data_IF_391504294266
#
_entry.id   IF_391504294266
#
_cell.length_a   1.000
_cell.length_b   1.000
_cell.length_c   1.000
_cell.angle_alpha   90.00
_cell.angle_beta   90.00
_cell.angle_gamma   90.00
#
_symmetry.space_group_name_H-M   'P 1'
#
loop_
_entity.id
_entity.type
_entity.pdbx_description
1 polymer ?
#
# COMPACT_ATOMS: atom_id res chain seq x y z
N UNK A 1 -22.45 1.53 13.75
CA UNK A 1 -21.58 2.10 14.44
C UNK A 1 -21.38 3.29 14.29
N UNK A 2 -20.35 3.88 14.83
CA UNK A 2 -19.40 5.49 14.14
C UNK A 2 -18.61 4.84 13.64
N UNK A 3 -18.66 6.03 12.21
CA UNK A 3 -17.83 5.69 11.22
C UNK A 3 -17.07 7.12 10.91
N UNK A 4 -15.50 6.91 10.46
CA UNK A 4 -15.29 8.78 9.75
C UNK A 4 -15.70 8.50 8.72
N UNK A 5 -17.14 9.19 7.50
CA UNK A 5 -17.16 10.04 6.60
C UNK A 5 -16.38 11.23 6.25
N UNK A 6 -16.27 10.63 4.86
CA UNK A 6 -15.84 11.98 3.66
C UNK A 6 -17.24 12.43 3.20
N UNK A 7 -17.51 13.87 3.35
CA UNK A 7 -18.68 14.59 3.41
C UNK A 7 -18.46 14.95 1.66
N UNK A 8 -17.90 15.30 1.30
CA UNK A 8 -17.18 16.03 -0.01
C UNK A 8 -15.67 15.83 -0.14
N UNK A 9 -15.12 15.85 -1.86
CA UNK A 9 -13.58 15.83 -2.16
C UNK A 9 -13.00 17.19 -1.01
N UNK A 10 -11.99 16.93 -0.84
CA UNK A 10 -11.20 18.16 0.24
C UNK A 10 -10.09 17.77 1.55
N UNK A 11 -9.91 19.09 1.88
CA UNK A 11 -9.17 19.05 3.20
C UNK A 11 -9.51 18.28 4.32
N UNK A 12 -9.08 17.73 5.20
CA UNK A 12 -9.14 17.11 6.47
C UNK A 12 -10.41 17.77 7.26
N UNK A 13 -10.85 19.21 6.82
CA UNK A 13 -11.74 19.76 7.84
C UNK A 13 -13.36 18.62 7.00
N UNK A 14 -13.53 18.10 6.02
CA UNK A 14 -14.30 17.29 5.46
C UNK A 14 -14.64 15.87 6.48
N UNK A 15 -13.65 15.33 7.25
CA UNK A 15 -14.07 14.04 8.15
C UNK A 15 -14.94 14.39 9.01
N UNK A 16 -15.92 13.76 9.05
CA UNK A 16 -16.78 13.82 10.13
C UNK A 16 -17.12 12.28 11.07
N UNK A 17 -17.48 12.44 11.69
CA UNK A 17 -18.04 10.93 12.90
C UNK A 17 -19.04 10.61 12.75
N UNK A 18 -19.89 9.92 11.90
CA UNK A 18 -21.42 9.64 11.71
C UNK A 18 -21.55 8.51 12.63
N UNK A 19 -22.81 7.91 12.49
CA UNK A 19 -23.39 7.11 12.81
C UNK A 19 -23.87 6.46 11.97
N UNK A 20 -23.57 5.13 11.05
CA UNK A 20 -23.77 4.06 9.89
C UNK A 20 -24.33 2.99 10.23
N UNK A 21 -24.81 2.47 9.44
CA UNK A 21 -24.93 1.42 9.57
C UNK A 21 -23.81 -0.21 10.16
N UNK A 22 -24.57 -1.18 10.54
CA UNK A 22 -23.24 -1.85 11.05
C UNK A 22 -22.88 -2.73 9.55
N UNK A 23 -21.91 -3.24 9.36
CA UNK A 23 -21.37 -4.24 8.30
C UNK A 23 -22.39 -5.55 8.02
N UNK A 24 -22.81 -5.87 7.24
CA UNK A 24 -23.15 -7.50 7.21
C UNK A 24 -21.97 -8.30 6.48
N UNK A 25 -21.65 -9.16 7.22
CA UNK A 25 -20.25 -9.86 7.11
C UNK A 25 -21.22 -11.50 5.52
N UNK A 26 -20.66 -11.05 4.45
CA UNK A 26 -20.77 -12.72 3.85
C UNK A 26 -20.16 -13.94 4.33
N UNK A 27 -20.56 -15.02 4.34
CA UNK A 27 -20.10 -16.15 4.59
C UNK A 27 -18.87 -16.49 4.60
N UNK A 28 -18.00 -16.03 3.56
CA UNK A 28 -16.21 -15.97 3.53
C UNK A 28 -15.60 -14.96 4.60
N UNK A 29 -16.75 -14.10 5.21
CA UNK A 29 -15.78 -12.96 5.68
C UNK A 29 -15.87 -13.12 7.25
N UNK A 30 -15.17 -12.29 8.11
CA UNK A 30 -15.39 -11.65 9.15
C UNK A 30 -15.58 -10.57 10.04
N UNK A 31 -15.91 -9.95 10.93
CA UNK A 31 -16.30 -8.82 11.61
C UNK A 31 -15.71 -8.85 12.33
N UNK A 32 -14.55 -7.56 12.35
CA UNK A 32 -13.63 -7.06 13.21
C UNK A 32 -14.00 -6.42 13.88
N UNK A 33 -14.42 -6.40 15.27
CA UNK A 33 -14.22 -5.23 16.16
C UNK A 33 -13.06 -4.11 16.16
N UNK A 34 -12.75 -2.95 15.62
CA UNK A 34 -11.49 -1.99 15.25
C UNK A 34 -11.24 -1.73 16.93
N UNK A 35 -9.99 -2.10 16.91
CA UNK A 35 -9.31 -1.18 18.24
C UNK A 35 -8.42 -0.04 17.91
N UNK A 36 -7.79 -0.46 16.66
CA UNK A 36 -6.40 0.86 15.97
C UNK A 36 -6.69 0.55 14.46
N UNK A 37 -6.74 1.85 13.65
CA UNK A 37 -6.27 1.76 12.42
C UNK A 37 -5.36 3.18 11.97
N UNK A 38 -4.93 2.85 10.72
CA UNK A 38 -3.08 3.51 10.64
C UNK A 38 -3.93 4.70 9.24
N UNK A 39 -3.10 5.77 9.29
CA UNK A 39 -3.41 6.79 8.41
C UNK A 39 -2.31 6.26 7.21
N UNK A 40 -2.57 5.78 5.48
CA UNK A 40 -2.25 6.20 4.95
C UNK A 40 -2.00 7.15 3.55
N UNK A 41 -1.36 7.06 2.53
CA UNK A 41 -1.06 8.49 1.90
C UNK A 41 -2.23 7.80 0.75
N UNK A 42 -2.56 7.08 0.65
CA UNK A 42 -3.69 6.48 -0.65
C UNK A 42 -5.06 6.95 0.38
N UNK A 43 -5.47 7.25 1.28
CA UNK A 43 -6.40 7.74 2.29
C UNK A 43 -6.58 9.31 1.94
N UNK A 44 -5.53 9.62 2.36
CA UNK A 44 -5.61 11.26 1.77
C UNK A 44 -6.01 11.53 0.49
N UNK A 45 -5.56 10.86 -0.47
CA UNK A 45 -5.81 10.74 -2.04
C UNK A 45 -7.25 10.37 -2.28
N UNK A 46 -7.53 9.64 -1.83
CA UNK A 46 -9.37 9.08 -1.09
C UNK A 46 -10.00 10.12 -1.11
N UNK A 47 -9.84 10.89 -0.13
CA UNK A 47 -10.70 11.98 0.22
C UNK A 47 -9.99 13.15 -0.05
N UNK A 48 -9.37 13.30 -1.12
CA UNK A 48 -8.82 14.34 -1.98
C UNK A 48 -9.99 14.14 -3.64
N UNK A 49 -10.84 13.08 -3.47
CA UNK A 49 -11.13 12.84 -4.50
C UNK A 49 -10.29 12.19 -5.70
N UNK A 50 -9.11 11.63 -5.83
CA UNK A 50 -7.97 11.69 -6.61
C UNK A 50 -8.01 10.38 -6.84
N UNK A 51 -8.64 9.15 -5.93
CA UNK A 51 -8.51 8.21 -5.87
C UNK A 51 -9.55 7.25 -4.87
N UNK A 52 -10.84 6.79 -5.90
CA UNK A 52 -11.77 6.13 -5.72
C UNK A 52 -11.84 4.97 -5.01
N UNK A 53 -12.57 4.04 -4.49
CA UNK A 53 -11.77 3.21 -4.13
C UNK A 53 -13.18 1.98 -5.05
N UNK A 54 -12.39 1.03 -5.58
CA UNK A 54 -12.79 -0.07 -6.22
C UNK A 54 -14.30 -0.26 -6.53
N UNK A 55 -14.79 -0.24 -7.60
CA UNK A 55 -15.93 -0.36 -7.45
C UNK A 55 -16.91 -2.20 -6.63
N UNK A 56 -17.72 -1.42 -5.35
CA UNK A 56 -18.27 -2.74 -4.18
C UNK A 56 -17.72 -2.89 -3.40
N UNK A 57 -16.42 -1.91 -3.36
CA UNK A 57 -15.81 -1.65 -2.01
C UNK A 57 -16.41 -0.62 -0.94
N UNK A 58 -15.72 -0.67 0.12
CA UNK A 58 -16.25 0.42 1.15
C UNK A 58 -16.14 1.89 0.84
N UNK A 59 -16.77 3.01 0.35
CA UNK A 59 -16.46 4.46 0.54
C UNK A 59 -15.99 4.95 1.48
N UNK A 60 -15.90 4.36 2.94
CA UNK A 60 -15.46 4.48 3.38
C UNK A 60 -13.94 3.80 3.80
N UNK A 61 -13.03 5.18 4.25
CA UNK A 61 -11.64 5.56 4.24
C UNK A 61 -10.71 4.30 5.28
N UNK A 62 -9.20 4.08 5.08
CA UNK A 62 -8.97 3.32 5.90
C UNK A 62 -8.63 1.87 5.21
N UNK A 63 -7.48 1.46 5.21
CA UNK A 63 -6.93 0.35 4.57
C UNK A 63 -6.22 -0.31 5.45
N UNK A 64 -6.06 -0.60 6.29
CA UNK A 64 -5.86 -1.80 7.60
C UNK A 64 -6.31 -1.40 8.96
N UNK A 65 -6.60 -2.58 9.84
CA UNK A 65 -6.54 -2.16 10.97
C UNK A 65 -6.05 -3.46 11.92
N UNK A 66 -6.39 -3.16 13.70
CA UNK A 66 -6.18 -4.33 14.23
C UNK A 66 -7.30 -4.40 15.13
N UNK A 67 -7.70 -5.51 15.71
CA UNK A 67 -9.12 -5.37 16.53
C UNK A 67 -9.25 -6.93 17.31
N UNK A 68 -10.39 -7.33 17.30
CA UNK A 68 -11.13 -8.42 17.78
C UNK A 68 -11.77 -9.18 17.28
N UNK A 69 -11.64 -10.20 16.58
CA UNK A 69 -13.08 -10.92 15.39
C UNK A 69 -14.55 -10.93 16.51
N UNK A 70 -15.37 -10.47 16.32
CA UNK A 70 -16.69 -10.31 16.55
C UNK A 70 -17.52 -11.72 16.33
N UNK A 71 -17.48 -11.57 15.28
CA UNK A 71 -18.48 -12.44 14.42
C UNK A 71 -17.86 -13.34 13.06
N UNK A 72 -17.63 -14.59 12.46
CA UNK A 72 -17.44 -15.33 11.78
C UNK A 72 -18.79 -15.80 10.95
N UNK A 73 -18.10 -15.81 9.12
CA UNK A 73 -19.27 -16.49 8.42
C UNK A 73 -19.45 -17.50 8.52
N UNK A 74 -19.81 -18.65 8.07
CA UNK A 74 -20.13 -19.73 8.02
C UNK A 74 -19.30 -21.05 7.25
N UNK A 75 -18.49 -19.99 6.09
CA UNK A 75 -17.16 -21.07 5.66
C UNK A 75 -15.93 -20.59 6.01
N UNK A 76 -15.91 -19.58 7.01
CA UNK A 76 -14.61 -19.55 7.91
C UNK A 76 -14.22 -19.99 9.08
N UNK A 77 -13.51 -21.17 8.94
CA UNK A 77 -13.12 -22.26 9.62
C UNK A 77 -11.65 -22.04 10.21
N UNK A 78 -10.92 -21.06 9.89
CA UNK A 78 -9.38 -20.82 10.93
C UNK A 78 -9.93 -20.16 11.57
N UNK A 79 -10.33 -19.28 11.95
CA UNK A 79 -10.49 -17.92 12.57
C UNK A 79 -12.11 -18.13 13.62
N UNK A 80 -12.42 -17.50 14.79
CA UNK A 80 -13.56 -17.93 15.52
C UNK A 80 -13.43 -16.13 16.47
N UNK A 81 -14.65 -16.27 16.97
CA UNK A 81 -15.16 -14.63 17.74
C UNK A 81 -14.09 -14.96 18.90
N UNK A 82 -13.25 -13.93 19.42
CA UNK A 82 -12.75 -13.04 19.97
C UNK A 82 -10.81 -13.56 19.64
N UNK A 83 -10.69 -13.75 18.42
CA UNK A 83 -8.83 -13.99 18.15
C UNK A 83 -8.81 -12.68 17.84
N UNK A 84 -7.42 -12.06 18.62
CA UNK A 84 -7.24 -10.97 18.22
C UNK A 84 -6.26 -10.84 16.86
N UNK A 85 -6.50 -9.87 16.02
CA UNK A 85 -5.83 -10.11 15.05
C UNK A 85 -5.54 -8.31 14.44
N UNK A 86 -5.00 -8.69 12.96
CA UNK A 86 -4.60 -7.45 12.12
C UNK A 86 -4.78 -7.97 10.47
N UNK A 87 -5.67 -6.95 9.55
CA UNK A 87 -5.88 -6.76 8.64
C UNK A 87 -5.58 -6.20 7.67
N UNK A 88 -5.43 -6.26 6.22
CA UNK A 88 -5.16 -5.37 5.32
C UNK A 88 -6.74 -5.33 4.65
N UNK A 89 -7.04 -3.67 4.09
CA UNK A 89 -8.68 -3.53 3.74
C UNK A 89 -8.39 -3.16 2.41
N UNK A 90 -9.37 -2.91 1.80
CA UNK A 90 -10.15 -2.25 0.61
C UNK A 90 -11.14 -1.02 1.25
N UNK A 91 -10.68 -0.51 2.18
CA UNK A 91 -11.45 0.80 2.77
C UNK A 91 -12.40 0.10 4.07
N UNK A 92 -12.91 0.97 4.97
CA UNK A 92 -13.68 0.43 6.01
C UNK A 92 -13.14 0.56 7.32
N UNK A 93 -11.75 0.86 6.91
CA UNK A 93 -10.76 0.65 8.40
C UNK A 93 -11.06 1.66 9.35
N UNK A 94 -11.90 3.06 9.07
CA UNK A 94 -12.07 4.72 10.13
C UNK A 94 -13.37 4.01 10.48
N UNK A 95 -13.57 3.10 10.87
CA UNK A 95 -15.36 2.79 11.77
C UNK A 95 -14.90 1.53 13.41
N UNK A 96 -16.17 1.64 13.88
CA UNK A 96 -15.42 0.36 14.93
C UNK A 96 -15.35 -0.69 14.72
N UNK A 97 -16.50 -1.64 13.41
CA UNK A 97 -16.67 -2.33 13.00
C UNK A 97 -16.09 -2.37 11.53
N UNK A 98 -15.46 -3.41 11.40
CA UNK A 98 -14.92 -4.08 9.31
C UNK A 98 -15.09 -5.41 8.99
N UNK A 99 -16.31 -5.36 7.57
CA UNK A 99 -16.38 -7.02 7.28
C UNK A 99 -14.83 -7.46 6.60
N UNK A 100 -14.36 -7.87 6.60
CA UNK A 100 -12.83 -8.78 6.22
C UNK A 100 -13.28 -9.93 5.86
N UNK A 101 -12.85 -10.28 4.34
CA UNK A 101 -12.40 -11.45 3.79
C UNK A 101 -11.62 -12.19 4.58
N UNK A 102 -11.88 -13.34 5.09
CA UNK A 102 -11.13 -14.58 5.92
C UNK A 102 -9.49 -14.19 5.55
N UNK A 103 -9.30 -14.07 4.18
CA UNK A 103 -7.86 -14.42 3.45
C UNK A 103 -6.72 -13.03 3.43
N UNK A 104 -7.68 -12.61 4.54
CA UNK A 104 -6.88 -10.97 4.29
C UNK A 104 -6.42 -10.54 6.00
N UNK A 105 -7.31 -12.05 6.82
CA UNK A 105 -6.62 -11.65 8.31
C UNK A 105 -5.47 -11.85 8.66
N UNK A 106 -4.74 -11.71 9.49
CA UNK A 106 -3.33 -11.90 9.70
C UNK A 106 -3.50 -12.32 11.28
N UNK A 107 -3.07 -13.09 12.29
CA UNK A 107 -2.56 -12.97 13.26
C UNK A 107 -2.01 -12.22 13.70
N UNK A 108 -2.51 -11.59 15.17
CA UNK A 108 -1.61 -10.72 15.90
C UNK A 108 -0.03 -10.92 16.14
N UNK A 109 0.97 -10.26 15.84
CA UNK A 109 2.01 -11.09 15.96
C UNK A 109 2.49 -10.92 17.95
N UNK A 110 3.14 -11.58 17.71
CA UNK A 110 3.50 -11.91 19.21
C UNK A 110 3.97 -10.71 20.07
N UNK A 111 3.56 -10.46 21.58
CA UNK A 111 4.60 -9.49 22.01
C UNK A 111 4.08 -8.05 21.18
N UNK A 112 3.20 -7.79 20.04
CA UNK A 112 2.97 -6.39 19.63
C UNK A 112 1.43 -6.18 20.60
N UNK A 113 0.88 -5.07 20.70
CA UNK A 113 -0.29 -4.33 21.35
C UNK A 113 -1.39 -4.40 19.75
N UNK A 114 -2.19 -4.57 19.99
CA UNK A 114 -3.63 -4.06 19.12
C UNK A 114 -3.20 -2.66 18.34
N UNK A 115 -2.88 -1.68 19.37
CA UNK A 115 -2.16 -0.53 18.60
C UNK A 115 -1.31 -0.35 18.00
N UNK A 116 -0.58 -0.38 17.86
CA UNK A 116 0.87 -0.70 17.26
C UNK A 116 0.67 -1.87 15.73
N UNK A 117 0.23 -3.23 15.86
CA UNK A 117 0.02 -3.81 15.03
C UNK A 117 -1.07 -3.27 14.09
N UNK A 118 -1.74 -2.22 14.33
CA UNK A 118 -2.31 -1.61 13.13
C UNK A 118 -2.05 -0.84 12.41
N UNK A 119 -0.73 -0.84 12.31
CA UNK A 119 0.58 -0.12 11.43
C UNK A 119 0.82 -1.29 10.26
N UNK A 120 0.87 -1.93 10.71
CA UNK A 120 2.10 -3.50 9.88
C UNK A 120 1.14 -3.85 8.64
N UNK A 121 -0.19 -4.36 8.33
CA UNK A 121 -0.44 -4.62 7.42
C UNK A 121 -0.29 -4.46 5.70
N UNK A 122 -0.25 -2.78 5.15
CA UNK A 122 -0.51 -2.41 4.53
C UNK A 122 1.30 -1.77 4.20
N UNK A 123 1.66 -1.71 5.02
CA UNK A 123 3.53 -1.46 4.73
C UNK A 123 4.26 -3.09 4.16
N UNK A 124 3.62 -3.94 5.46
CA UNK A 124 4.25 -5.22 4.81
C UNK A 124 3.64 -5.62 3.61
N UNK A 125 2.39 -5.85 3.23
CA UNK A 125 1.87 -6.18 2.50
C UNK A 125 2.86 -6.02 1.03
N UNK A 126 2.36 -4.26 1.06
CA UNK A 126 3.53 -3.33 -0.23
C UNK A 126 4.54 -4.05 0.07
N UNK A 127 5.49 -3.81 1.29
CA UNK A 127 6.82 -4.62 0.94
C UNK A 127 6.90 -5.46 0.85
N UNK A 128 6.48 -6.95 1.28
CA UNK A 128 6.39 -8.40 0.61
C UNK A 128 5.93 -8.32 -0.78
N UNK A 129 5.41 -7.86 -1.31
CA UNK A 129 5.01 -7.85 -2.64
C UNK A 129 5.90 -7.01 -3.49
N UNK A 130 6.28 -5.95 -2.95
CA UNK A 130 8.22 -5.48 -3.92
C UNK A 130 9.11 -6.35 -3.52
N UNK A 131 9.44 -6.87 -2.37
CA UNK A 131 10.59 -7.17 -2.40
C UNK A 131 10.71 -8.73 -2.76
N UNK A 132 9.33 -9.61 -2.07
CA UNK A 132 9.48 -10.90 -1.65
C UNK A 132 8.84 -12.26 -2.87
N UNK A 133 8.33 -10.95 -3.84
CA UNK A 133 7.19 -11.65 -5.03
C UNK A 133 7.91 -11.24 -6.38
N UNK A 134 8.67 -10.12 -6.55
CA UNK A 134 9.35 -9.32 -7.59
C UNK A 134 11.17 -9.49 -7.53
N UNK A 135 11.75 -10.56 -6.78
CA UNK A 135 12.59 -11.53 -7.66
C UNK A 135 12.13 -11.65 -9.17
N UNK A 136 12.61 -11.07 -10.65
CA UNK A 136 11.86 -11.09 -11.44
C UNK A 136 13.06 -11.54 -13.01
N UNK A 137 12.47 -11.75 -13.62
CA UNK A 137 13.61 -12.50 -14.85
C UNK A 137 13.59 -10.99 -16.18
N UNK A 138 13.00 -10.44 -15.98
CA UNK A 138 12.99 -9.25 -16.98
C UNK A 138 12.11 -7.70 -16.05
N UNK A 139 12.77 -6.41 -16.69
CA UNK A 139 12.61 -5.75 -15.88
C UNK A 139 12.23 -4.74 -17.38
N UNK A 140 11.19 -3.92 -17.47
CA UNK A 140 11.25 -2.60 -18.66
C UNK A 140 11.46 -1.26 -17.58
N UNK A 141 12.37 -0.42 -17.91
CA UNK A 141 12.79 0.90 -17.37
C UNK A 141 12.83 1.64 -17.96
N UNK A 142 11.90 2.56 -17.61
CA UNK A 142 11.88 4.22 -18.37
C UNK A 142 12.14 5.04 -17.43
N UNK A 143 12.86 4.70 -16.48
CA UNK A 143 13.48 5.77 -15.59
C UNK A 143 15.24 5.92 -16.06
N UNK A 144 15.57 4.96 -16.00
CA UNK A 144 16.86 4.66 -16.11
C UNK A 144 17.94 5.12 -14.91
N UNK A 145 18.58 6.43 -15.17
CA UNK A 145 19.44 6.22 -14.15
C UNK A 145 19.81 6.46 -12.80
N UNK A 146 18.77 6.86 -12.75
CA UNK A 146 17.95 6.88 -10.48
C UNK A 146 17.90 5.48 -10.34
N UNK A 147 17.16 4.76 -11.04
CA UNK A 147 16.50 3.11 -10.27
C UNK A 147 17.69 2.19 -11.26
N UNK A 148 18.42 2.54 -11.89
CA UNK A 148 19.58 1.27 -12.83
C UNK A 148 20.23 0.35 -11.78
N UNK A 149 20.52 1.03 -10.51
CA UNK A 149 21.49 -0.07 -9.54
C UNK A 149 20.24 -1.21 -9.10
N UNK A 150 19.20 -0.11 -8.40
CA UNK A 150 18.23 -1.06 -7.78
C UNK A 150 17.81 -1.85 -8.91
N UNK A 151 17.32 -1.82 -9.79
CA UNK A 151 16.77 -2.63 -11.36
C UNK A 151 17.82 -4.10 -11.65
N UNK A 152 19.21 -3.62 -11.35
CA UNK A 152 20.05 -5.09 -11.38
C UNK A 152 20.03 -5.48 -10.15
N UNK A 153 19.46 -4.60 -8.80
CA UNK A 153 19.81 -5.79 -7.94
C UNK A 153 18.56 -6.72 -7.47
N UNK A 154 17.61 -6.10 -8.04
CA UNK A 154 15.72 -6.76 -8.05
C UNK A 154 16.22 -7.94 -8.94
N UNK A 155 16.84 -7.80 -9.95
CA UNK A 155 16.76 -9.08 -11.41
C UNK A 155 17.46 -10.59 -10.74
N UNK A 156 16.72 -11.82 -10.94
CA UNK A 156 16.99 -12.55 -10.73
C UNK A 156 18.59 -12.99 -11.46
N UNK A 157 19.05 -14.41 -11.13
CA UNK A 157 20.11 -14.94 -11.86
C UNK A 157 19.71 -15.11 -13.48
N UNK A 158 20.68 -14.96 -14.64
CA UNK A 158 19.85 -14.99 -16.19
C UNK A 158 18.90 -13.44 -16.12
N UNK A 159 18.85 -12.83 -15.28
CA UNK A 159 17.30 -11.73 -15.29
C UNK A 159 17.99 -10.56 -16.42
N UNK A 160 17.15 -10.32 -17.27
CA UNK A 160 17.03 -8.73 -18.14
C UNK A 160 16.16 -7.71 -17.84
N UNK A 161 17.47 -6.72 -18.14
CA UNK A 161 16.95 -5.71 -17.98
C UNK A 161 17.08 -4.69 -19.31
N UNK A 162 15.78 -3.68 -19.92
CA UNK A 162 15.11 -3.62 -20.89
C UNK A 162 15.31 -1.84 -20.48
N UNK A 163 16.26 -1.07 -21.01
CA UNK A 163 16.12 0.50 -20.83
C UNK A 163 15.36 0.98 -22.10
N UNK A 164 14.60 1.36 -21.88
CA UNK A 164 13.47 1.91 -23.08
C UNK A 164 12.92 3.90 -22.97
N UNK A 165 13.96 4.09 -21.72
CA UNK A 165 13.84 5.48 -21.58
C UNK A 165 14.49 6.06 -20.11
N UNK A 166 14.63 7.68 -19.99
CA UNK A 166 15.94 7.70 -19.16
C UNK A 166 15.45 8.97 -18.53
N UNK A 167 14.15 8.96 -18.13
CA UNK A 167 13.00 10.38 -17.77
C UNK A 167 13.85 10.63 -15.85
N UNK A 168 14.67 9.60 -15.27
CA UNK A 168 14.70 9.56 -13.86
C UNK A 168 17.28 9.87 -14.30
N UNK A 169 17.07 10.24 -15.43
CA UNK A 169 18.53 10.76 -16.07
C UNK A 169 19.40 9.68 -16.87
N UNK A 170 20.07 10.13 -17.51
CA UNK A 170 20.60 9.80 -18.77
C UNK A 170 22.41 8.57 -18.69
N UNK A 171 22.39 9.08 -17.45
CA UNK A 171 24.23 8.84 -17.34
C UNK A 171 24.25 8.49 -16.12
N UNK A 172 24.43 7.03 -15.73
CA UNK A 172 24.83 6.02 -14.47
C UNK A 172 26.38 5.57 -14.06
N UNK A 173 26.46 5.28 -13.27
CA UNK A 173 27.65 4.04 -13.27
C UNK A 173 27.01 2.51 -12.79
N UNK A 174 28.07 1.56 -12.94
CA UNK A 174 27.43 0.39 -13.71
C UNK A 174 28.62 -0.54 -12.80
N UNK A 175 28.25 -1.52 -11.43
CA UNK A 175 29.33 -2.24 -11.12
C UNK A 175 28.95 -3.85 -12.13
N UNK A 176 29.89 -3.95 -13.04
CA UNK A 176 30.23 -5.23 -13.46
C UNK A 176 30.03 -6.08 -13.21
N UNK A 177 30.48 -6.46 -11.45
CA UNK A 177 30.66 -7.68 -10.59
C UNK A 177 28.92 -8.41 -10.07
N UNK A 178 28.21 -7.07 -10.26
CA UNK A 178 26.59 -7.77 -10.02
C UNK A 178 26.50 -8.24 -11.53
N UNK A 179 27.19 -7.76 -12.49
CA UNK A 179 26.22 -8.36 -13.67
C UNK A 179 27.18 -10.14 -13.90
N UNK A 180 28.02 -10.02 -14.14
CA UNK A 180 28.67 -11.47 -13.94
C UNK A 180 28.11 -12.50 -13.15
N UNK A 181 28.26 -11.92 -11.34
CA UNK A 181 27.37 -12.90 -10.95
C UNK A 181 26.62 -13.35 -10.78
N UNK A 182 25.02 -12.81 -11.39
CA UNK A 182 23.92 -13.13 -11.99
C UNK A 182 23.70 -13.03 -12.97
N UNK A 183 24.46 -13.29 -13.88
CA UNK A 183 24.69 -13.60 -15.73
C UNK A 183 23.38 -12.27 -15.94
N UNK A 184 23.16 -11.42 -15.77
CA UNK A 184 22.58 -10.24 -16.11
C UNK A 184 22.47 -9.88 -17.87
N UNK A 185 21.19 -9.47 -18.33
CA UNK A 185 21.37 -8.95 -19.99
C UNK A 185 21.02 -7.96 -19.30
N UNK A 186 21.84 -6.41 -20.19
CA UNK A 186 21.35 -5.35 -20.42
C UNK A 186 21.24 -4.84 -21.44
N UNK A 187 19.98 -4.45 -21.81
CA UNK A 187 19.30 -4.00 -23.47
C UNK A 187 19.00 -3.20 -23.36
N UNK A 188 19.89 -1.55 -24.15
CA UNK A 188 18.80 -0.18 -24.53
C UNK A 188 18.13 -0.17 -25.59
N UNK A 189 16.93 0.04 -26.31
CA UNK A 189 15.87 -0.16 -27.13
C UNK A 189 15.01 1.28 -27.31
N UNK A 190 14.78 1.81 -28.23
CA UNK A 190 13.93 3.09 -28.34
C UNK A 190 12.68 2.39 -29.81
N UNK A 191 11.37 2.75 -29.57
CA UNK A 191 10.77 2.38 -30.93
C UNK A 191 11.54 2.48 -32.35
N UNK A 192 11.39 1.53 -32.39
CA UNK A 192 12.30 1.58 -34.23
C UNK A 192 11.19 1.33 -34.69
N UNK A 193 10.45 1.45 -35.92
CA UNK A 193 9.73 1.20 -36.79
C UNK A 193 9.97 0.32 -37.97
N UNK A 194 10.10 -0.85 -37.66
CA UNK A 194 9.84 -1.66 -38.67
C UNK A 194 8.62 -2.79 -38.38
N UNK A 195 7.75 -2.29 -37.50
CA UNK A 195 6.92 -3.73 -36.83
C UNK A 195 5.66 -3.61 -37.65
N UNK A 196 4.81 -4.63 -38.01
CA UNK A 196 3.20 -4.25 -38.25
C UNK A 196 2.43 -4.36 -37.27
N UNK A 197 1.55 -3.43 -37.33
CA UNK A 197 0.80 -3.25 -36.23
C UNK A 197 -0.15 -4.17 -35.98
N UNK A 198 0.16 -5.31 -36.46
CA UNK A 198 -1.08 -6.53 -36.40
C UNK A 198 0.27 -7.04 -35.35
N UNK A 199 1.45 -6.94 -35.33
CA UNK A 199 2.36 -7.59 -34.68
C UNK A 199 1.96 -6.90 -32.57
N UNK A 200 1.79 -5.60 -32.56
CA UNK A 200 1.76 -5.10 -31.47
C UNK A 200 0.53 -5.56 -30.82
N UNK A 201 -0.90 -5.41 -31.72
CA UNK A 201 -1.74 -6.12 -31.51
C UNK A 201 -1.97 -7.43 -30.81
N UNK A 202 -1.33 -8.39 -31.82
CA UNK A 202 -1.15 -9.87 -31.09
C UNK A 202 -0.29 -9.79 -29.76
N UNK A 203 0.94 -8.95 -29.19
CA UNK A 203 1.48 -8.91 -28.37
C UNK A 203 0.23 -8.06 -26.93
N UNK A 204 -0.46 -7.10 -27.45
CA UNK A 204 -1.04 -6.60 -25.95
C UNK A 204 -2.53 -7.71 -25.77
N UNK A 205 -2.53 -8.54 -27.07
CA UNK A 205 -3.43 -9.21 -27.00
C UNK A 205 -2.96 -10.94 -26.07
N UNK A 206 -1.68 -11.12 -26.28
CA UNK A 206 -1.30 -12.04 -25.14
C UNK A 206 -1.06 -11.78 -23.96
N UNK A 207 -0.69 -10.53 -23.57
CA UNK A 207 -0.29 -9.60 -22.31
C UNK A 207 -1.74 -10.17 -21.86
N UNK A 208 -2.77 -9.37 -22.32
CA UNK A 208 -3.93 -9.08 -21.38
C UNK A 208 -4.82 -11.20 -21.27
N UNK A 209 -3.94 -11.63 -21.65
CA UNK A 209 -4.34 -13.37 -21.75
C UNK A 209 -3.30 -13.66 -20.38
N UNK A 210 -1.89 -13.40 -20.26
CA UNK A 210 -0.92 -13.86 -19.41
C UNK A 210 -1.21 -13.24 -17.92
N UNK A 211 -1.92 -11.89 -17.89
CA UNK A 211 -1.69 -11.46 -16.38
C UNK A 211 -0.23 -10.67 -16.22
N UNK A 212 0.74 -10.31 -16.75
CA UNK A 212 1.57 -9.72 -16.17
C UNK A 212 1.77 -8.10 -16.77
N UNK A 213 1.70 -7.44 -15.62
CA UNK A 213 1.29 -6.10 -15.08
C UNK A 213 3.19 -4.95 -15.54
N UNK A 214 2.71 -4.60 -16.47
CA UNK A 214 3.92 -3.10 -17.19
C UNK A 214 3.09 -2.10 -16.52
N UNK A 215 3.33 -1.69 -15.33
CA UNK A 215 3.73 -0.20 -14.40
C UNK A 215 4.36 -0.07 -13.36
N UNK A 216 5.47 -0.06 -13.06
CA UNK A 216 6.60 0.17 -12.28
C UNK A 216 6.37 1.76 -11.95
N UNK A 217 6.08 3.05 -12.32
CA UNK A 217 7.05 4.08 -12.36
C UNK A 217 6.57 5.02 -11.90
N UNK A 218 6.40 4.83 -10.31
CA UNK A 218 6.04 6.16 -9.41
C UNK A 218 6.59 6.25 -8.07
N UNK A 219 7.35 5.37 -7.22
CA UNK A 219 7.58 5.68 -5.76
C UNK A 219 8.64 6.22 -5.91
N UNK A 220 8.55 7.56 -5.60
CA UNK A 220 9.63 8.60 -4.74
C UNK A 220 8.80 8.81 -3.54
N UNK A 221 10.12 8.96 -2.16
CA UNK A 221 10.00 9.84 -0.84
C UNK A 221 9.99 8.46 0.10
N UNK A 222 11.05 8.46 0.98
CA UNK A 222 10.96 7.60 2.20
C UNK A 222 11.69 8.75 3.30
N UNK A 223 11.38 8.83 4.33
CA UNK A 223 12.48 9.21 5.22
C UNK A 223 11.97 9.28 6.85
N UNK A 224 12.92 8.92 7.60
CA UNK A 224 12.82 8.44 8.90
C UNK A 224 12.50 9.05 10.20
N UNK A 225 12.55 8.54 10.92
CA UNK A 225 13.22 9.08 12.59
C UNK A 225 12.90 8.21 13.51
N UNK A 226 13.30 7.95 14.67
CA UNK A 226 13.23 7.45 15.65
C UNK A 226 13.53 8.38 16.99
N UNK A 227 12.48 8.20 17.98
CA UNK A 227 13.15 9.01 19.40
C UNK A 227 11.39 8.15 20.23
N UNK A 228 12.53 7.91 21.45
CA UNK A 228 11.97 7.27 22.69
C UNK A 228 10.51 7.90 23.56
N UNK A 229 9.47 7.52 24.17
CA UNK A 229 8.49 8.06 24.75
C UNK A 229 8.03 7.78 25.76
N UNK A 230 8.15 8.34 26.94
CA UNK A 230 7.50 8.01 28.58
C UNK A 230 5.87 7.98 28.36
N UNK A 231 6.01 7.18 29.61
CA UNK A 231 4.26 6.69 29.90
C UNK A 231 3.21 7.75 29.65
N UNK A 232 2.05 7.09 28.74
CA UNK A 232 0.87 7.72 28.87
C UNK A 232 0.39 9.47 27.87
N UNK A 233 0.66 9.06 26.89
CA UNK A 233 -0.05 9.52 25.37
C UNK A 233 0.65 9.05 24.43
N UNK A 234 0.05 8.92 23.33
CA UNK A 234 0.50 8.48 21.79
C UNK A 234 0.59 9.56 21.45
N UNK A 235 1.79 9.70 20.95
CA UNK A 235 2.58 10.86 19.88
C UNK A 235 4.10 10.42 19.76
N UNK A 236 4.64 10.46 18.55
CA UNK A 236 4.79 11.51 17.68
C UNK A 236 5.25 10.80 16.21
N UNK A 237 4.80 11.30 15.16
CA UNK A 237 5.27 12.37 13.65
C UNK A 237 6.10 11.84 13.12
N UNK A 238 5.55 11.98 11.42
CA UNK A 238 6.58 11.64 10.26
C UNK A 238 6.31 13.43 9.97
N UNK A 239 7.89 13.81 9.13
CA UNK A 239 7.60 15.11 9.06
C UNK A 239 7.28 15.78 7.54
N UNK A 240 5.82 16.00 7.97
CA UNK A 240 4.69 16.31 6.40
C UNK A 240 3.87 17.84 7.68
N UNK A 241 4.32 18.18 8.57
CA UNK A 241 3.54 19.66 9.00
C UNK A 241 4.42 20.47 9.40
N UNK A 242 5.08 21.15 8.71
CA UNK A 242 5.97 22.49 9.16
C UNK A 242 5.10 23.64 10.16
N UNK A 243 3.70 23.57 10.30
CA UNK A 243 2.65 23.78 11.00
C UNK A 243 2.00 23.08 11.87
N UNK A 244 2.06 22.37 12.43
CA UNK A 244 1.38 21.54 14.27
C UNK A 244 0.97 23.33 14.89
N UNK A 245 1.78 24.62 14.45
CA UNK A 245 2.71 25.49 15.31
C UNK A 245 1.88 26.78 15.00
N UNK A 246 1.05 27.37 13.96
CA UNK A 246 0.36 28.21 14.15
C UNK A 246 -1.13 28.42 14.91
N UNK A 247 -2.02 27.21 15.31
CA UNK A 247 -2.98 27.55 15.98
C UNK A 247 -3.11 27.01 17.30
N UNK A 248 -2.07 26.31 17.96
CA UNK A 248 -1.22 26.42 19.25
C UNK A 248 -0.71 27.75 19.78
N UNK A 249 -0.12 28.45 18.67
CA UNK A 249 -0.07 30.40 18.79
C UNK A 249 -1.42 30.56 18.62
N UNK A 250 -2.58 30.37 18.37
CA UNK A 250 -3.78 31.15 18.71
C UNK A 250 -4.34 30.68 20.21
N UNK A 251 -3.80 29.99 20.88
CA UNK A 251 -4.20 30.41 22.33
C UNK A 251 -5.96 29.08 22.31
N UNK A 252 -5.83 28.39 21.56
CA UNK A 252 -7.18 27.79 21.45
C UNK A 252 -7.14 26.12 22.42
N UNK A 253 -6.11 25.64 22.38
CA UNK A 253 -6.44 24.59 23.24
C UNK A 253 -6.38 24.90 25.08
N UNK A 254 -7.08 24.84 25.35
CA UNK A 254 -7.34 24.57 27.27
C UNK A 254 -8.41 23.89 26.97
N UNK A 255 -8.05 22.68 28.11
CA UNK A 255 -8.57 21.27 28.91
C UNK A 255 -9.55 20.32 28.00
#
# INVERSE_FOLDING_TARGET
MKATVVTSPGGPEVLQVREVEDPKIKDYEVLVKVEATSLNQADSLQRLGFYPPPPGCSELLGLECSGTIEAVGRQVSRWKAGDQVCAVLTGGGYAEKVAVPAGQILPLPPGISLKDAASLPEVACTVWSTVFTTSVDVILDILGAAYFQRNLDALNFDGRLFVIGTMGGLVTELDLRVVLAKRLTIQGTRICFPFSLQEVYDLLTFCLTCNISILSCLCMQRLACDLEVEKNKAFIVSETEKNVWSAIAAGKVKK
#
